data_IF_972155602059
#
_entry.id   IF_972155602059
#
_cell.length_a   1.000
_cell.length_b   1.000
_cell.length_c   1.000
_cell.angle_alpha   90.00
_cell.angle_beta   90.00
_cell.angle_gamma   90.00
#
_symmetry.space_group_name_H-M   'P 1'
#
loop_
_entity.id
_entity.type
_entity.pdbx_description
1 polymer ?
#
# COMPACT_ATOMS: atom_id res chain seq x y z
N UNK A 1 -21.79 -0.27 -8.49
CA UNK A 1 -20.68 0.21 -9.64
C UNK A 1 -19.52 0.35 -8.70
N UNK A 2 -18.48 -0.48 -9.23
CA UNK A 2 -16.84 0.37 -8.12
C UNK A 2 -16.98 1.54 -8.23
N UNK A 3 -16.19 2.16 -7.24
CA UNK A 3 -16.69 4.11 -7.50
C UNK A 3 -15.47 4.55 -8.09
N UNK A 4 -14.33 3.56 -8.48
CA UNK A 4 -12.97 4.36 -9.10
C UNK A 4 -12.69 2.75 -9.53
N UNK A 5 -12.29 3.02 -10.73
CA UNK A 5 -11.71 1.81 -11.93
C UNK A 5 -9.59 1.99 -11.63
N UNK A 6 -9.18 1.60 -12.21
CA UNK A 6 -7.88 1.20 -12.27
C UNK A 6 -7.22 2.87 -12.22
N UNK A 7 -6.41 3.39 -11.20
CA UNK A 7 -6.28 4.21 -11.60
C UNK A 7 -4.42 4.53 -12.07
N UNK A 8 -4.01 5.32 -13.19
CA UNK A 8 -2.64 5.43 -13.50
C UNK A 8 -1.41 6.48 -13.16
N UNK A 9 -0.36 6.41 -12.58
CA UNK A 9 0.61 7.43 -12.12
C UNK A 9 0.32 7.52 -10.79
N UNK A 10 1.20 8.27 -9.76
CA UNK A 10 1.79 8.51 -8.45
C UNK A 10 1.06 9.37 -8.24
N UNK A 11 0.84 10.52 -8.98
CA UNK A 11 0.83 11.86 -8.86
C UNK A 11 -0.91 11.74 -7.87
N UNK A 12 -1.86 11.24 -8.71
CA UNK A 12 -3.40 10.80 -8.89
C UNK A 12 -3.35 10.04 -7.52
N UNK A 13 -2.63 8.81 -6.91
CA UNK A 13 -2.92 8.11 -5.64
C UNK A 13 -2.51 8.79 -4.98
N UNK A 14 -1.14 9.97 -4.42
CA UNK A 14 -1.25 10.85 -3.76
C UNK A 14 -1.99 12.12 -3.42
N UNK A 15 -2.79 12.39 -4.38
CA UNK A 15 -3.78 13.73 -4.06
C UNK A 15 -4.78 13.04 -3.81
N UNK A 16 -5.52 11.89 -3.68
CA UNK A 16 -6.56 10.86 -3.52
C UNK A 16 -6.44 11.20 -1.90
N UNK A 17 -5.15 10.17 -1.48
CA UNK A 17 -4.68 9.84 -0.59
C UNK A 17 -4.92 10.77 0.54
N UNK A 18 -4.14 11.98 0.11
CA UNK A 18 -3.83 13.12 0.90
C UNK A 18 -5.41 14.06 1.33
N UNK A 19 -6.18 13.74 0.39
CA UNK A 19 -7.99 14.20 0.38
C UNK A 19 -8.60 12.99 0.81
N UNK A 20 -8.17 11.96 1.24
CA UNK A 20 -9.31 11.09 1.82
C UNK A 20 -8.69 11.23 3.46
N UNK A 21 -7.54 11.75 3.81
CA UNK A 21 -6.66 11.26 5.61
C UNK A 21 -6.54 12.77 5.60
N UNK A 22 -6.86 13.91 6.30
CA UNK A 22 -6.95 15.38 6.17
C UNK A 22 -6.08 15.45 7.52
N UNK A 23 -6.03 14.27 8.52
CA UNK A 23 -5.38 14.33 9.65
C UNK A 23 -4.74 13.16 10.01
N UNK A 24 -3.47 13.71 10.87
CA UNK A 24 -2.70 12.03 10.88
C UNK A 24 -3.56 10.84 12.22
N UNK A 25 -4.04 11.71 13.12
CA UNK A 25 -4.85 10.34 14.14
C UNK A 25 -5.40 9.58 13.24
N UNK A 26 -6.26 9.77 12.13
CA UNK A 26 -7.20 9.40 11.33
C UNK A 26 -6.19 8.39 10.44
N UNK A 27 -4.93 8.12 10.00
CA UNK A 27 -4.13 7.67 9.45
C UNK A 27 -3.58 6.51 10.01
N UNK A 28 -3.93 6.08 11.33
CA UNK A 28 -2.98 5.30 11.93
C UNK A 28 -1.56 4.90 12.21
N UNK A 29 -1.34 3.73 12.51
CA UNK A 29 0.47 3.41 12.29
C UNK A 29 0.29 1.75 11.59
N UNK A 30 0.97 2.39 10.22
CA UNK A 30 1.15 0.74 9.18
C UNK A 30 2.46 0.50 9.41
N UNK A 31 2.41 -0.68 9.49
CA UNK A 31 3.64 -1.75 9.68
C UNK A 31 3.64 -2.88 8.49
N UNK A 32 4.39 -3.01 7.67
CA UNK A 32 4.86 -4.05 6.67
C UNK A 32 5.76 -5.13 7.38
N UNK A 33 5.46 -6.30 6.22
CA UNK A 33 6.30 -7.42 6.60
C UNK A 33 6.48 -7.96 5.34
N UNK A 34 7.30 -7.98 4.75
CA UNK A 34 8.21 -8.58 3.52
C UNK A 34 8.33 -9.85 3.77
N UNK A 35 7.25 -10.63 3.24
CA UNK A 35 7.49 -12.47 3.35
C UNK A 35 8.01 -13.31 2.46
N UNK A 36 8.36 -12.32 1.13
CA UNK A 36 9.04 -13.13 0.03
C UNK A 36 9.24 -12.34 -0.98
N UNK A 37 10.61 -12.06 -1.43
CA UNK A 37 10.97 -11.18 -1.99
C UNK A 37 11.86 -12.33 -3.57
N UNK A 38 11.16 -12.29 -4.73
CA UNK A 38 11.24 -13.26 -5.96
C UNK A 38 11.96 -12.52 -7.02
N UNK A 39 13.55 -12.78 -7.57
CA UNK A 39 13.70 -11.90 -8.84
C UNK A 39 13.00 -12.63 -10.26
N UNK A 40 12.59 -11.60 -10.84
CA UNK A 40 11.96 -12.24 -12.10
C UNK A 40 13.19 -11.97 -13.46
N UNK A 41 14.07 -12.28 -13.40
CA UNK A 41 14.97 -11.66 -14.52
C UNK A 41 15.44 -10.63 -13.83
N UNK A 42 16.45 -9.83 -14.70
CA UNK A 42 17.14 -8.99 -14.82
C UNK A 42 16.90 -7.75 -13.93
N UNK A 43 15.66 -7.51 -14.24
CA UNK A 43 15.03 -6.28 -13.95
C UNK A 43 13.64 -5.78 -13.31
N UNK A 44 12.84 -6.97 -12.56
CA UNK A 44 12.42 -7.15 -11.62
C UNK A 44 11.68 -7.78 -10.71
N UNK A 45 11.23 -7.67 -9.88
CA UNK A 45 11.38 -8.47 -8.60
C UNK A 45 9.88 -8.66 -8.15
N UNK A 46 9.35 -9.44 -7.77
CA UNK A 46 8.47 -9.60 -7.16
C UNK A 46 8.42 -9.89 -5.12
N UNK A 47 7.35 -8.76 -4.65
CA UNK A 47 7.49 -8.79 -3.35
C UNK A 47 6.06 -8.86 -2.46
N UNK A 48 6.09 -9.83 -2.07
CA UNK A 48 4.61 -10.32 -1.53
C UNK A 48 4.93 -10.37 0.13
N UNK A 49 3.93 -10.17 0.75
CA UNK A 49 3.78 -9.27 2.22
C UNK A 49 2.71 -8.91 3.11
N UNK A 50 2.29 -9.01 4.03
CA UNK A 50 1.22 -8.64 4.80
C UNK A 50 1.47 -7.41 5.51
N UNK A 51 0.29 -6.10 5.53
CA UNK A 51 0.39 -5.28 6.28
C UNK A 51 -0.86 -5.44 7.37
N UNK A 52 -0.09 -4.61 8.32
CA UNK A 52 -1.10 -3.95 9.69
C UNK A 52 -1.43 -2.52 10.37
N UNK A 53 -2.24 -2.17 10.18
CA UNK A 53 -2.89 -0.87 10.18
C UNK A 53 -3.76 -0.76 11.70
N UNK A 54 -2.64 -0.12 12.80
CA UNK A 54 -3.18 0.01 14.11
C UNK A 54 -3.37 1.56 13.90
N UNK A 55 -5.09 1.69 14.61
CA UNK A 55 -5.79 2.64 14.80
C UNK A 55 -6.26 3.36 16.47
N UNK A 56 -6.83 4.16 16.29
CA UNK A 56 -7.38 4.29 17.41
C UNK A 56 -8.42 3.17 17.39
N UNK A 57 -8.68 3.04 19.46
CA UNK A 57 -9.32 1.62 19.70
C UNK A 57 -10.79 1.32 19.39
N UNK A 58 -11.53 3.17 19.13
CA UNK A 58 -13.09 2.98 18.81
C UNK A 58 -13.07 2.50 17.53
N UNK A 59 -11.83 2.52 16.23
CA UNK A 59 -12.13 2.04 14.88
C UNK A 59 -11.57 0.51 14.55
N UNK A 60 -10.93 -0.15 15.39
CA UNK A 60 -10.31 -1.03 15.31
C UNK A 60 -9.10 -1.43 14.16
N UNK A 61 -8.29 -2.62 14.46
CA UNK A 61 -7.14 -2.65 14.02
C UNK A 61 -7.50 -3.29 11.87
N UNK A 62 -6.78 -2.94 11.44
CA UNK A 62 -7.00 -4.07 9.80
C UNK A 62 -5.76 -4.32 9.17
N UNK A 63 -5.68 -5.85 8.75
CA UNK A 63 -4.96 -6.09 8.33
C UNK A 63 -4.87 -6.68 6.88
N UNK A 64 -3.90 -7.23 5.79
CA UNK A 64 -4.30 -7.54 4.77
C UNK A 64 -2.84 -8.10 3.82
N UNK A 65 -2.89 -8.88 2.79
CA UNK A 65 -1.98 -8.56 1.95
C UNK A 65 -1.60 -8.52 0.89
N UNK A 66 -0.44 -8.26 0.06
CA UNK A 66 -0.40 -7.51 -0.77
C UNK A 66 0.85 -7.92 -1.67
N UNK A 67 0.74 -8.07 -3.10
CA UNK A 67 2.19 -8.22 -3.96
C UNK A 67 2.61 -6.93 -4.52
N UNK A 68 3.81 -6.73 -4.80
CA UNK A 68 3.80 -5.73 -5.16
C UNK A 68 4.99 -6.13 -6.47
N UNK A 69 4.95 -5.52 -7.38
CA UNK A 69 5.91 -5.75 -8.59
C UNK A 69 7.42 -4.49 -8.64
N UNK A 70 7.94 -4.48 -8.40
CA UNK A 70 9.38 -3.13 -8.47
C UNK A 70 9.96 -3.70 -9.46
N UNK A 71 10.02 -2.74 -10.36
CA UNK A 71 10.77 -2.29 -11.37
C UNK A 71 12.65 -2.17 -11.32
N UNK A 72 13.78 -2.29 -11.62
CA UNK A 72 14.89 -1.68 -11.05
C UNK A 72 14.89 -0.40 -12.51
N UNK A 73 14.94 0.40 -12.27
CA UNK A 73 15.55 1.88 -12.63
C UNK A 73 16.78 1.96 -12.65
N UNK A 74 17.42 2.20 -13.94
CA UNK A 74 18.76 2.30 -14.40
C UNK A 74 19.17 3.51 -13.95
#
# INVERSE_FOLDING_TARGET
MEKNGIQYGWQTTLDNYQKSYPNKQEMGELNFTNLHCKAIGDQYYQITGNWKLIRIDSLGNLSGFYSLLWKKNG
#
